data_IF_483981542431
#
_entry.id   IF_483981542431
#
_cell.length_a   1.000
_cell.length_b   1.000
_cell.length_c   1.000
_cell.angle_alpha   90.00
_cell.angle_beta   90.00
_cell.angle_gamma   90.00
#
_symmetry.space_group_name_H-M   'P 1'
#
loop_
_entity.id
_entity.type
_entity.pdbx_description
1 polymer ?
#
# COMPACT_ATOMS: atom_id res chain seq x y z
N UNK A 1 -9.58 7.40 -16.89
CA UNK A 1 -10.20 8.22 -15.71
C UNK A 1 -9.18 7.96 -14.42
N UNK A 2 -8.95 6.56 -14.10
CA UNK A 2 -8.40 6.60 -12.58
C UNK A 2 -6.98 7.20 -12.78
N UNK A 3 -6.07 6.90 -13.97
CA UNK A 3 -4.57 7.84 -14.39
C UNK A 3 -4.75 8.90 -14.51
N UNK A 4 -5.93 9.54 -15.14
CA UNK A 4 -5.96 11.35 -15.53
C UNK A 4 -6.11 11.88 -14.18
N UNK A 5 -6.94 11.23 -12.96
CA UNK A 5 -7.48 11.89 -11.72
C UNK A 5 -6.00 12.28 -10.66
N UNK A 6 -5.07 10.49 -11.62
CA UNK A 6 -3.48 10.82 -10.32
C UNK A 6 -2.68 11.46 -10.79
N UNK A 7 -2.63 12.03 -12.36
CA UNK A 7 -2.19 12.90 -13.05
C UNK A 7 -2.59 14.56 -12.83
N UNK A 8 -3.67 14.65 -12.46
CA UNK A 8 -4.08 15.85 -12.49
C UNK A 8 -3.78 16.05 -10.53
N UNK A 9 -3.89 15.30 -9.58
CA UNK A 9 -3.08 15.31 -8.49
C UNK A 9 -2.33 15.74 -8.21
N UNK A 10 -1.34 15.20 -8.77
CA UNK A 10 0.36 15.60 -9.25
C UNK A 10 0.53 16.81 -9.54
N UNK A 11 -0.40 17.16 -10.74
CA UNK A 11 -0.14 18.59 -11.39
C UNK A 11 -0.45 19.32 -10.40
N UNK A 12 -1.12 19.68 -9.81
CA UNK A 12 -1.75 20.42 -8.57
C UNK A 12 -0.83 20.36 -7.20
N UNK A 13 -0.08 19.69 -6.95
CA UNK A 13 0.95 19.29 -5.91
C UNK A 13 0.21 18.63 -4.56
N UNK A 14 -1.27 17.70 -4.87
CA UNK A 14 -1.69 17.19 -3.98
C UNK A 14 -0.91 15.59 -4.08
N UNK A 15 -1.06 15.00 -3.16
CA UNK A 15 -0.64 13.70 -3.22
C UNK A 15 -1.31 12.21 -2.89
N UNK A 16 -1.68 11.85 -4.43
CA UNK A 16 -2.47 10.58 -4.49
C UNK A 16 -2.33 9.61 -3.90
N UNK A 17 -3.03 8.79 -3.04
CA UNK A 17 -3.19 7.71 -2.76
C UNK A 17 -3.90 6.81 -3.21
N UNK A 18 -3.48 5.67 -4.06
CA UNK A 18 -4.06 4.89 -4.99
C UNK A 18 -4.30 3.23 -4.14
N UNK A 19 -5.56 3.48 -4.41
CA UNK A 19 -5.63 1.76 -3.81
C UNK A 19 -5.87 0.71 -5.15
N UNK A 20 -5.17 -0.43 -4.70
CA UNK A 20 -5.33 -1.52 -5.88
C UNK A 20 -5.02 -3.05 -4.86
N UNK A 21 -5.07 -3.93 -5.80
CA UNK A 21 -5.08 -5.00 -5.09
C UNK A 21 -5.88 -6.26 -5.90
N UNK A 22 -5.30 -7.42 -5.91
CA UNK A 22 -6.15 -8.55 -6.40
C UNK A 22 -7.37 -8.83 -6.18
N UNK A 23 -8.02 -9.38 -6.83
CA UNK A 23 -9.27 -9.91 -6.77
C UNK A 23 -9.84 -11.12 -5.83
N UNK A 24 -8.69 -12.12 -6.38
CA UNK A 24 -8.92 -13.36 -5.88
C UNK A 24 -7.28 -13.67 -5.48
N UNK A 25 -7.64 -14.63 -4.08
CA UNK A 25 -6.28 -15.06 -3.47
C UNK A 25 -5.57 -16.25 -4.47
N UNK A 26 -4.61 -16.11 -4.86
CA UNK A 26 -3.78 -16.99 -5.55
C UNK A 26 -2.61 -16.63 -6.64
N UNK A 27 -2.29 -17.76 -7.61
CA UNK A 27 -1.39 -17.58 -8.60
C UNK A 27 -1.14 -16.54 -9.30
N UNK A 28 -2.19 -16.01 -9.66
CA UNK A 28 -2.56 -14.59 -10.45
C UNK A 28 -1.87 -12.74 -9.97
N UNK A 29 -1.87 -12.82 -8.72
CA UNK A 29 -1.40 -12.08 -7.59
C UNK A 29 -0.89 -11.36 -8.31
N UNK A 30 0.65 -11.40 -8.70
CA UNK A 30 1.72 -10.74 -10.09
C UNK A 30 1.13 -10.51 -10.95
N UNK A 31 0.41 -10.76 -11.68
CA UNK A 31 -0.11 -10.22 -12.99
C UNK A 31 -1.16 -9.50 -12.95
N UNK A 32 -2.03 -9.70 -11.68
CA UNK A 32 -2.84 -8.65 -11.44
C UNK A 32 -2.50 -7.64 -11.08
N UNK A 33 -1.96 -7.38 -9.81
CA UNK A 33 -0.95 -6.06 -9.61
C UNK A 33 -0.05 -5.39 -10.51
N UNK A 34 0.72 -6.25 -11.09
CA UNK A 34 1.50 -5.65 -12.44
C UNK A 34 0.69 -4.86 -13.47
N UNK A 35 -0.49 -5.18 -13.82
CA UNK A 35 -0.87 -5.01 -14.49
C UNK A 35 -2.36 -3.26 -14.32
N UNK A 36 -2.65 -3.16 -12.96
CA UNK A 36 -3.11 -2.49 -12.14
C UNK A 36 -2.21 -1.57 -11.93
N UNK A 37 -0.81 -1.53 -11.46
CA UNK A 37 0.59 -0.66 -11.66
C UNK A 37 1.01 0.03 -12.63
N UNK A 38 0.66 -0.48 -14.42
CA UNK A 38 1.00 -0.11 -15.38
C UNK A 38 0.00 0.80 -15.66
N UNK A 39 -1.59 0.41 -15.69
CA UNK A 39 -2.60 1.09 -15.69
C UNK A 39 -2.96 2.54 -14.94
N UNK A 40 -2.43 2.09 -13.78
CA UNK A 40 -2.87 3.10 -12.71
C UNK A 40 -1.80 4.70 -12.98
N UNK A 41 -0.51 4.25 -12.92
CA UNK A 41 0.45 5.29 -13.46
C UNK A 41 0.75 5.45 -14.68
N UNK A 42 -0.20 5.13 -15.65
CA UNK A 42 -0.01 5.70 -17.15
C UNK A 42 0.38 7.01 -17.58
N UNK A 43 1.41 7.11 -17.73
CA UNK A 43 1.77 8.90 -17.82
C UNK A 43 2.07 9.23 -16.78
N UNK A 44 2.72 8.36 -15.43
CA UNK A 44 3.39 9.28 -14.14
C UNK A 44 4.50 8.75 -14.12
N UNK A 45 5.59 9.49 -14.88
CA UNK A 45 7.34 9.45 -14.84
C UNK A 45 7.65 8.71 -13.65
N UNK A 46 9.25 8.40 -13.57
CA UNK A 46 9.87 7.43 -12.52
C UNK A 46 9.65 8.53 -11.30
N UNK A 47 10.43 9.93 -11.78
CA UNK A 47 10.51 11.29 -10.37
C UNK A 47 9.40 12.02 -10.09
N UNK A 48 8.29 11.55 -10.46
CA UNK A 48 6.75 11.90 -9.98
C UNK A 48 6.36 10.84 -8.89
N UNK A 49 7.31 9.60 -8.74
CA UNK A 49 6.60 8.47 -7.35
C UNK A 49 6.96 8.71 -6.63
N UNK A 50 7.65 9.65 -6.30
CA UNK A 50 8.18 9.71 -4.62
C UNK A 50 6.98 10.99 -3.89
N UNK A 51 6.04 11.42 -5.20
CA UNK A 51 4.73 12.27 -4.84
C UNK A 51 3.65 11.17 -4.42
N UNK A 52 3.87 9.86 -4.75
CA UNK A 52 2.28 8.90 -5.09
C UNK A 52 2.58 8.20 -3.37
N UNK A 53 1.28 7.53 -3.07
CA UNK A 53 1.34 6.62 -2.08
C UNK A 53 0.24 5.46 -3.16
N UNK A 54 0.67 3.96 -2.77
CA UNK A 54 0.33 2.95 -2.95
C UNK A 54 -0.49 2.54 -1.87
N UNK A 55 -1.59 2.17 -1.67
CA UNK A 55 -2.56 1.26 -0.61
C UNK A 55 -2.80 -0.11 -0.95
N UNK A 56 -2.16 -1.18 -0.53
CA UNK A 56 -2.47 -2.56 -1.21
C UNK A 56 -3.55 -2.83 -0.20
N UNK A 57 -4.61 -3.25 -0.84
CA UNK A 57 -6.17 -3.70 -0.77
C UNK A 57 -6.19 -4.77 -1.22
N UNK A 58 -6.28 -6.09 -0.69
CA UNK A 58 -6.40 -7.15 -1.04
C UNK A 58 -8.05 -7.46 -1.64
N UNK A 59 -8.51 -7.32 -2.33
CA UNK A 59 -10.23 -7.18 -2.58
C UNK A 59 -11.15 -8.19 -1.93
N UNK A 60 -10.45 -9.45 -1.86
CA UNK A 60 -11.36 -10.98 -1.58
C UNK A 60 -10.76 -10.34 0.50
N UNK A 61 -10.10 -9.86 0.68
CA UNK A 61 -10.07 -9.85 2.33
C UNK A 61 -10.76 -8.17 2.96
N UNK A 62 -11.22 -7.45 1.59
CA UNK A 62 -11.95 -6.35 2.54
C UNK A 62 -13.29 -6.64 2.78
N UNK A 63 -13.75 -6.35 4.51
CA UNK A 63 -15.15 -6.56 4.89
C UNK A 63 -14.95 -7.50 5.74
N UNK A 64 -13.92 -8.75 5.58
CA UNK A 64 -14.23 -10.21 5.99
C UNK A 64 -13.76 -9.96 7.23
N UNK A 65 -14.52 -11.34 8.07
CA UNK A 65 -14.30 -11.19 9.91
C UNK A 65 -12.75 -11.72 9.74
N UNK A 66 -11.65 -12.57 8.92
CA UNK A 66 -10.45 -12.74 8.75
C UNK A 66 -9.66 -12.10 7.48
N UNK A 67 -8.62 -11.09 7.93
CA UNK A 67 -7.96 -9.93 7.23
C UNK A 67 -7.09 -10.59 6.40
N UNK A 68 -6.28 -10.36 5.67
CA UNK A 68 -5.45 -11.32 5.19
C UNK A 68 -4.12 -11.67 6.39
N UNK A 69 -3.59 -12.45 6.06
CA UNK A 69 -2.53 -12.58 6.76
C UNK A 69 -1.41 -12.34 6.42
N UNK A 70 -0.36 -11.41 7.57
CA UNK A 70 0.81 -10.38 7.76
C UNK A 70 1.66 -11.09 6.84
N UNK A 71 1.66 -12.50 6.15
CA UNK A 71 2.71 -12.97 5.71
C UNK A 71 2.62 -12.91 4.04
N UNK A 72 1.50 -12.76 3.87
CA UNK A 72 0.65 -12.57 2.39
C UNK A 72 1.01 -10.78 2.54
N UNK A 73 0.48 -10.18 3.22
CA UNK A 73 0.81 -8.95 2.69
C UNK A 73 2.49 -8.64 2.90
N UNK A 74 3.26 -8.97 3.40
CA UNK A 74 4.37 -8.63 3.09
C UNK A 74 4.77 -9.41 2.17
N UNK A 75 4.68 -10.74 1.20
CA UNK A 75 4.98 -10.77 0.13
C UNK A 75 4.52 -10.39 -1.04
N UNK A 76 3.38 -9.69 -0.73
CA UNK A 76 2.57 -8.87 -1.72
C UNK A 76 3.01 -7.43 -2.06
N UNK A 77 3.52 -6.78 -0.77
CA UNK A 77 4.17 -5.73 -0.88
C UNK A 77 5.85 -5.54 -1.38
N UNK A 78 6.20 -6.71 -1.25
CA UNK A 78 7.61 -6.85 -1.53
C UNK A 78 7.63 -7.10 -3.36
N UNK A 79 6.65 -7.80 -3.81
CA UNK A 79 5.91 -7.96 -4.86
C UNK A 79 5.75 -6.44 -5.72
N UNK A 80 4.97 -5.70 -5.08
CA UNK A 80 4.59 -4.26 -5.46
C UNK A 80 5.55 -3.60 -5.62
N UNK A 81 7.00 -3.73 -4.81
CA UNK A 81 8.10 -2.70 -5.03
C UNK A 81 9.14 -2.89 -6.19
N UNK A 82 8.72 -4.58 -6.21
CA UNK A 82 9.40 -5.48 -7.21
C UNK A 82 9.30 -4.94 -8.60
N UNK A 83 7.99 -5.23 -8.78
CA UNK A 83 7.64 -4.57 -10.06
C UNK A 83 7.88 -2.86 -10.24
N UNK A 84 7.66 -2.01 -8.94
CA UNK A 84 8.20 -0.72 -9.41
C UNK A 84 9.43 -0.40 -9.46
N UNK A 85 9.91 -1.45 -9.45
CA UNK A 85 11.86 -1.08 -9.68
C UNK A 85 11.95 -1.76 -10.57
N UNK A 86 11.25 -2.79 -11.55
CA UNK A 86 11.57 -3.18 -13.40
C UNK A 86 10.94 -2.20 -13.75
N UNK A 87 9.71 -1.83 -13.38
CA UNK A 87 9.09 -1.08 -14.38
C UNK A 87 9.59 0.75 -14.82
N UNK A 88 10.02 1.43 -13.07
CA UNK A 88 9.99 2.68 -13.19
C UNK A 88 11.49 3.25 -12.65
N UNK A 89 12.63 1.86 -12.53
CA UNK A 89 13.75 1.77 -12.03
C UNK A 89 14.05 1.98 -10.77
N UNK A 90 15.45 2.35 -9.90
CA UNK A 90 15.73 2.17 -8.50
C UNK A 90 15.48 3.35 -7.76
N UNK A 91 14.85 4.32 -8.35
CA UNK A 91 14.77 5.54 -7.93
C UNK A 91 13.54 5.66 -7.59
N UNK A 92 12.72 5.59 -8.24
CA UNK A 92 11.17 4.99 -7.88
C UNK A 92 10.77 4.14 -7.75
N UNK A 93 10.83 2.74 -7.24
CA UNK A 93 10.74 1.54 -6.36
C UNK A 93 11.40 2.51 -4.73
N UNK A 94 12.88 3.11 -4.80
CA UNK A 94 13.09 3.51 -3.30
C UNK A 94 12.10 4.90 -2.35
N UNK A 95 11.46 5.38 -3.44
CA UNK A 95 10.86 6.81 -3.20
C UNK A 95 9.22 6.12 -3.21
N UNK A 96 8.44 5.75 -3.95
CA UNK A 96 7.52 5.34 -3.78
C UNK A 96 6.80 4.66 -2.49
N UNK A 97 5.99 5.57 -1.48
CA UNK A 97 5.27 5.06 -0.32
C UNK A 97 4.36 3.89 -0.70
N UNK A 98 4.52 2.65 -0.31
CA UNK A 98 3.68 1.06 0.14
C UNK A 98 3.06 1.42 1.48
N UNK A 99 1.81 0.92 1.87
CA UNK A 99 0.99 0.93 2.66
C UNK A 99 -0.16 0.09 2.73
N UNK A 100 -0.51 -0.63 3.80
CA UNK A 100 -1.62 -1.77 3.85
C UNK A 100 -2.72 -1.10 4.47
N UNK A 101 -3.83 -1.23 3.39
CA UNK A 101 -5.25 -0.54 3.57
C UNK A 101 -6.23 -1.60 4.02
N UNK A 102 -5.89 -2.81 3.95
CA UNK A 102 -6.88 -4.42 4.35
C UNK A 102 -7.27 -3.71 5.75
N UNK A 103 -8.02 -4.89 6.69
CA UNK A 103 -8.14 -4.21 8.11
C UNK A 103 -7.45 -4.65 9.17
N UNK A 104 -6.53 -3.66 9.36
CA UNK A 104 -5.13 -3.32 10.34
C UNK A 104 -6.16 -3.02 11.82
N UNK A 105 -5.91 -3.32 12.90
CA UNK A 105 -6.22 -3.19 14.31
C UNK A 105 -4.96 -2.99 15.18
N UNK A 106 -5.16 -2.79 16.40
CA UNK A 106 -4.25 -2.57 17.48
C UNK A 106 -3.36 -3.53 17.64
N UNK A 107 -3.96 -5.20 17.63
CA UNK A 107 -3.56 -6.62 17.88
C UNK A 107 -2.60 -6.94 16.82
N UNK A 108 -2.96 -6.55 15.26
CA UNK A 108 -2.40 -7.24 13.93
C UNK A 108 -1.61 -5.95 13.64
N UNK A 109 -1.28 -4.72 14.06
CA UNK A 109 -0.30 -3.48 13.47
C UNK A 109 0.96 -3.83 13.28
N UNK A 110 1.51 -3.66 14.27
CA UNK A 110 3.20 -4.24 14.56
C UNK A 110 3.24 -5.50 13.83
N UNK A 111 2.45 -6.34 13.30
CA UNK A 111 3.52 -7.84 12.49
C UNK A 111 2.87 -7.16 11.34
N UNK A 112 1.46 -6.67 11.03
CA UNK A 112 1.59 -5.86 9.35
C UNK A 112 3.01 -5.12 8.57
N UNK A 113 2.95 -3.89 9.67
CA UNK A 113 4.57 -3.09 9.94
C UNK A 113 5.86 -3.23 9.78
N UNK A 114 6.13 -4.88 10.46
CA UNK A 114 7.57 -5.37 10.32
C UNK A 114 8.54 -5.34 8.90
N UNK A 115 7.05 -5.73 7.96
CA UNK A 115 8.17 -5.32 6.88
C UNK A 115 8.57 -4.25 6.47
N UNK A 116 9.66 -4.41 5.57
CA UNK A 116 10.18 -3.22 5.06
C UNK A 116 9.98 -2.35 3.68
N UNK A 117 9.12 -3.19 3.63
CA UNK A 117 8.34 -3.06 2.00
C UNK A 117 7.02 -2.67 2.28
N UNK A 118 6.62 -2.32 3.65
CA UNK A 118 5.10 -1.61 4.15
C UNK A 118 5.56 -0.37 5.12
N UNK A 119 5.56 0.66 4.50
CA UNK A 119 5.94 2.07 4.95
C UNK A 119 4.74 2.73 5.86
N UNK A 120 3.24 2.17 6.17
CA UNK A 120 2.85 2.34 6.64
C UNK A 120 1.39 1.73 6.72
N UNK A 121 0.26 2.13 7.48
CA UNK A 121 -1.20 1.68 7.60
C UNK A 121 -1.81 2.42 6.62
N UNK A 122 -3.27 2.14 6.00
CA UNK A 122 -4.18 3.07 6.08
C UNK A 122 -5.52 2.71 6.74
N UNK A 123 -6.09 3.08 7.85
CA UNK A 123 -7.02 2.70 8.69
C UNK A 123 -8.00 2.80 7.98
N UNK A 124 -9.26 2.19 8.14
CA UNK A 124 -10.54 2.36 8.31
C UNK A 124 -11.58 2.57 9.59
N UNK A 125 -12.37 1.40 9.37
CA UNK A 125 -13.03 1.58 10.64
C UNK A 125 -12.49 1.46 12.09
N UNK A 126 -11.27 0.97 11.74
CA UNK A 126 -10.66 1.11 13.25
C UNK A 126 -10.27 2.38 13.95
N UNK A 127 -10.40 3.21 13.06
CA UNK A 127 -9.87 4.28 13.26
C UNK A 127 -10.40 5.33 13.41
N UNK A 128 -12.35 4.52 14.01
CA UNK A 128 -13.09 5.94 14.30
C UNK A 128 -13.17 5.94 15.85
N UNK A 129 -12.43 4.88 16.44
CA UNK A 129 -12.25 4.69 17.83
C UNK A 129 -10.91 5.70 18.39
N UNK A 130 -10.72 6.40 19.06
CA UNK A 130 -9.19 7.46 19.02
C UNK A 130 -8.65 6.67 20.26
N UNK A 131 -9.23 6.14 20.98
CA UNK A 131 -7.96 4.92 22.04
C UNK A 131 -7.67 3.98 20.78
N UNK A 132 -8.51 2.99 20.02
CA UNK A 132 -7.88 1.88 19.06
C UNK A 132 -6.45 2.95 17.96
N UNK A 133 -6.94 4.12 17.84
CA UNK A 133 -6.19 4.52 16.71
C UNK A 133 -4.99 5.07 17.48
N UNK A 134 -5.21 5.77 18.55
CA UNK A 134 -3.90 6.04 19.50
C UNK A 134 -2.55 4.64 19.23
N UNK A 135 -3.42 3.91 20.13
CA UNK A 135 -2.98 2.41 20.22
C UNK A 135 -2.03 1.97 18.98
N UNK A 136 -2.55 2.13 17.84
CA UNK A 136 -2.37 1.68 16.69
C UNK A 136 -1.03 2.03 16.02
N UNK A 137 -1.24 4.08 16.24
CA UNK A 137 0.05 4.51 15.76
C UNK A 137 1.13 4.64 16.44
N UNK A 138 0.65 4.13 18.14
CA UNK A 138 1.95 4.12 18.50
C UNK A 138 2.78 3.42 18.02
N UNK A 139 1.87 1.83 18.37
CA UNK A 139 2.59 0.91 17.55
C UNK A 139 3.13 0.34 16.36
N UNK A 140 2.83 1.26 15.52
CA UNK A 140 3.45 1.61 14.49
C UNK A 140 4.73 2.21 14.09
N UNK A 141 4.24 3.33 15.32
CA UNK A 141 5.32 4.31 15.44
C UNK A 141 7.06 3.75 16.22
N UNK A 142 6.08 2.61 17.10
CA UNK A 142 7.75 1.96 17.46
C UNK A 142 7.89 0.92 16.72
N UNK A 143 7.59 0.47 15.68
CA UNK A 143 8.31 -0.70 14.62
C UNK A 143 9.24 0.13 13.88
N UNK A 144 8.80 1.05 13.25
CA UNK A 144 8.96 2.17 11.99
C UNK A 144 10.35 2.89 12.35
N UNK A 145 10.44 3.06 14.14
CA UNK A 145 11.66 3.88 14.47
C UNK A 145 13.30 2.85 14.90
N UNK A 146 12.17 1.45 15.46
CA UNK A 146 13.17 0.28 15.14
C UNK A 146 13.69 -0.46 13.47
N UNK A 147 13.80 -0.20 12.71
CA UNK A 147 13.76 -1.03 11.19
C UNK A 147 14.04 0.48 10.66
#
# INVERSE_FOLDING_TARGET
>A
MISEKIRLTLKHGLIPVICMGETEKGEKREDELKDQIISLLRGVSSSELKGVILAYEPEWAIGKDRPAEAEYVHESMAMIRKIIYEEYGEEAGKGVRLIYGGSANKENASELVSSEDVDGLFIGRFGHDMDNLEEIVNNVRKIKEET
#
